data_IF_886095679111
#
_entry.id   IF_886095679111
#
_cell.length_a   1.000
_cell.length_b   1.000
_cell.length_c   1.000
_cell.angle_alpha   90.00
_cell.angle_beta   90.00
_cell.angle_gamma   90.00
#
_symmetry.space_group_name_H-M   'P 1'
#
loop_
_entity.id
_entity.type
_entity.pdbx_description
1 polymer ?
#
# COMPACT_ATOMS: atom_id res chain seq x y z
N UNK A 1 -45.04 -0.85 39.54
CA UNK A 1 -44.91 -0.48 37.70
C UNK A 1 -43.64 -0.16 38.02
N UNK A 2 -42.27 -0.29 36.59
CA UNK A 2 -41.06 -0.38 36.43
C UNK A 2 -40.82 0.27 35.62
N UNK A 3 -40.77 1.45 35.90
CA UNK A 3 -40.10 2.92 34.40
C UNK A 3 -39.11 1.77 33.59
N UNK A 4 -39.71 1.75 32.60
CA UNK A 4 -38.54 1.18 31.49
C UNK A 4 -36.81 2.27 31.49
N UNK A 5 -36.17 1.34 31.80
CA UNK A 5 -34.98 1.81 31.46
C UNK A 5 -34.70 2.28 29.83
N UNK A 6 -34.51 3.81 29.60
CA UNK A 6 -34.21 3.95 28.35
C UNK A 6 -32.92 3.55 27.63
N UNK A 7 -33.05 2.49 26.64
CA UNK A 7 -31.98 2.19 26.04
C UNK A 7 -31.24 3.11 25.51
N UNK A 8 -29.90 3.15 26.03
CA UNK A 8 -28.35 4.59 25.88
C UNK A 8 -28.39 4.09 24.35
N UNK A 9 -28.57 4.52 23.41
CA UNK A 9 -27.85 4.70 22.34
C UNK A 9 -26.79 4.50 22.16
N UNK A 10 -26.06 3.22 21.78
CA UNK A 10 -24.79 2.59 21.38
C UNK A 10 -23.66 3.90 20.82
N UNK A 11 -23.03 4.10 21.84
CA UNK A 11 -21.42 5.33 22.06
C UNK A 11 -20.62 4.92 20.82
N UNK A 12 -20.90 5.29 19.46
CA UNK A 12 -20.59 5.09 18.68
C UNK A 12 -18.97 6.04 18.62
N UNK A 13 -18.74 6.41 19.90
CA UNK A 13 -17.50 7.23 20.07
C UNK A 13 -16.68 6.46 20.73
N UNK A 14 -16.45 5.13 20.63
CA UNK A 14 -15.32 4.50 21.13
C UNK A 14 -14.09 4.59 19.81
N UNK A 15 -12.90 4.93 20.70
CA UNK A 15 -11.62 5.39 20.37
C UNK A 15 -10.94 3.64 19.95
N UNK A 16 -10.65 3.22 18.68
CA UNK A 16 -10.04 2.18 18.05
C UNK A 16 -8.66 3.03 17.69
N UNK A 17 -7.63 1.67 17.72
CA UNK A 17 -6.49 1.42 17.29
C UNK A 17 -6.17 0.49 16.43
N UNK A 18 -5.63 0.24 15.55
CA UNK A 18 -5.42 -0.54 14.94
C UNK A 18 -4.14 -1.01 13.82
N UNK A 19 -3.34 -1.96 13.98
CA UNK A 19 -1.65 -1.34 13.31
C UNK A 19 -1.79 -2.93 12.46
N UNK A 20 -1.36 -2.70 11.08
CA UNK A 20 -1.16 -4.16 9.97
C UNK A 20 -0.01 -3.78 9.12
N UNK A 21 0.77 -4.70 9.27
CA UNK A 21 1.85 -5.01 7.91
C UNK A 21 1.32 -6.16 7.62
N UNK A 22 1.08 -5.92 6.09
CA UNK A 22 0.86 -6.34 5.03
C UNK A 22 1.59 -7.29 3.94
N UNK A 23 2.80 -6.33 4.33
CA UNK A 23 4.32 -6.87 3.69
C UNK A 23 5.15 -6.67 4.42
N UNK A 24 5.81 -7.63 5.03
CA UNK A 24 7.19 -8.12 5.33
C UNK A 24 8.09 -9.20 4.75
N UNK A 25 7.98 -8.92 3.61
CA UNK A 25 8.74 -9.96 2.50
C UNK A 25 10.16 -9.71 2.05
N UNK A 26 10.62 -10.72 2.03
CA UNK A 26 11.71 -10.55 0.95
C UNK A 26 11.47 -11.64 -0.03
N UNK A 27 12.36 -10.36 -1.14
CA UNK A 27 12.07 -10.43 -2.49
C UNK A 27 13.03 -11.12 -3.36
N UNK A 28 13.40 -12.29 -4.28
CA UNK A 28 14.73 -12.90 -4.95
C UNK A 28 14.23 -13.14 -6.54
N UNK A 29 15.23 -13.09 -7.21
CA UNK A 29 15.44 -13.21 -8.54
C UNK A 29 16.78 -14.32 -8.77
N UNK A 30 17.58 -14.87 -7.77
CA UNK A 30 18.24 -15.56 -7.82
C UNK A 30 19.38 -14.78 -8.02
N UNK A 31 19.74 -13.49 -8.73
CA UNK A 31 20.68 -12.66 -8.60
C UNK A 31 20.97 -11.50 -7.21
N UNK A 32 19.82 -11.37 -7.42
CA UNK A 32 19.30 -9.96 -5.97
C UNK A 32 18.53 -10.32 -5.62
N UNK A 33 18.65 -10.47 -3.85
CA UNK A 33 17.43 -10.21 -3.10
C UNK A 33 17.52 -8.79 -2.24
N UNK A 34 16.01 -8.39 -2.16
CA UNK A 34 15.80 -7.32 -1.49
C UNK A 34 14.81 -7.76 -0.40
N UNK A 35 14.71 -6.60 0.02
CA UNK A 35 13.62 -6.65 1.75
C UNK A 35 12.61 -5.60 1.45
N UNK A 36 11.09 -5.99 1.29
CA UNK A 36 10.02 -4.77 0.83
C UNK A 36 9.15 -4.43 2.48
N UNK A 37 8.73 -3.89 2.71
CA UNK A 37 7.77 -3.85 3.63
C UNK A 37 6.57 -2.46 3.49
N UNK A 38 5.58 -2.99 3.62
CA UNK A 38 4.17 -2.30 3.88
C UNK A 38 3.20 -2.31 4.64
N UNK A 39 2.83 -1.46 5.45
CA UNK A 39 2.44 -1.59 7.23
C UNK A 39 1.67 0.08 7.29
N UNK A 40 0.70 -0.24 8.02
CA UNK A 40 -0.20 0.78 7.98
C UNK A 40 -0.92 0.81 9.52
N UNK A 41 -1.04 1.77 9.95
CA UNK A 41 -1.65 2.12 11.52
C UNK A 41 -3.05 3.12 11.15
N UNK A 42 -3.71 2.96 12.04
CA UNK A 42 -4.40 3.90 12.29
C UNK A 42 -5.22 4.37 13.66
N UNK A 43 -5.95 5.33 14.07
CA UNK A 43 -6.52 5.45 15.45
C UNK A 43 -7.69 6.53 15.29
N UNK A 44 -8.53 6.05 15.41
CA UNK A 44 -10.16 7.07 15.84
C UNK A 44 -11.49 6.55 16.06
N UNK A 45 -12.46 6.81 15.50
CA UNK A 45 -13.64 6.29 15.52
C UNK A 45 -14.23 5.87 14.34
N UNK A 46 -15.32 5.18 14.34
CA UNK A 46 -16.07 4.27 12.81
C UNK A 46 -15.92 5.04 11.89
N UNK A 47 -16.32 6.75 12.24
CA UNK A 47 -16.33 7.42 11.18
C UNK A 47 -14.73 8.57 10.88
N UNK A 48 -14.44 8.58 11.94
CA UNK A 48 -12.99 9.68 11.75
C UNK A 48 -11.93 8.91 12.55
N UNK A 49 -10.86 8.36 11.20
CA UNK A 49 -9.80 7.86 11.73
C UNK A 49 -8.37 8.58 11.25
N UNK A 50 -6.80 8.34 11.82
CA UNK A 50 -6.09 8.97 11.67
C UNK A 50 -4.93 7.94 11.41
N UNK A 51 -4.42 8.32 10.14
CA UNK A 51 -3.36 6.88 9.81
C UNK A 51 -2.19 7.32 9.21
N UNK A 52 -1.28 6.33 9.80
CA UNK A 52 0.23 6.34 9.19
C UNK A 52 0.34 5.25 8.54
N UNK A 53 0.64 5.35 7.12
CA UNK A 53 1.28 4.69 6.02
C UNK A 53 2.66 4.14 5.91
N UNK A 54 3.52 3.56 5.71
CA UNK A 54 5.01 3.36 5.55
C UNK A 54 4.99 1.85 5.05
N UNK A 55 6.07 2.59 3.72
CA UNK A 55 6.10 1.28 2.49
C UNK A 55 7.66 1.50 1.66
N UNK A 56 8.33 0.80 1.66
CA UNK A 56 9.60 0.69 1.08
C UNK A 56 9.98 -0.26 0.33
N UNK A 57 11.35 -0.39 -0.21
CA UNK A 57 12.35 -1.29 -0.58
C UNK A 57 13.07 -1.13 0.22
N UNK A 58 14.40 -2.13 0.67
CA UNK A 58 15.35 -2.25 1.31
C UNK A 58 16.48 -3.38 -0.14
N UNK A 59 17.07 -2.09 -0.85
CA UNK A 59 17.69 -3.29 -1.61
C UNK A 59 19.36 -2.84 -1.90
N UNK A 60 20.38 -3.67 -1.43
CA UNK A 60 22.11 -3.03 -1.39
C UNK A 60 22.63 -2.50 -0.21
N UNK A 61 21.33 -2.67 0.80
CA UNK A 61 21.75 -1.92 1.96
C UNK A 61 21.29 -0.27 1.68
N UNK A 62 20.79 0.22 1.02
CA UNK A 62 20.11 2.02 0.66
C UNK A 62 18.19 1.40 0.35
N UNK A 63 17.98 2.35 0.72
CA UNK A 63 16.31 2.30 0.74
C UNK A 63 16.11 2.82 -0.77
N UNK A 64 15.32 1.96 -1.18
CA UNK A 64 14.70 2.85 -2.62
C UNK A 64 12.97 3.02 -2.64
N UNK A 65 12.47 3.61 -3.32
CA UNK A 65 11.11 3.66 -3.00
C UNK A 65 10.18 4.22 -1.76
N UNK A 66 10.91 4.53 -1.05
CA UNK A 66 10.53 5.15 0.42
C UNK A 66 9.89 5.67 0.55
N UNK A 67 8.37 5.62 1.58
CA UNK A 67 7.42 6.53 1.24
C UNK A 67 6.79 6.48 2.90
N UNK A 68 6.51 7.89 3.48
CA UNK A 68 5.67 7.54 4.71
C UNK A 68 4.30 8.79 4.30
N UNK A 69 3.24 8.10 4.89
CA UNK A 69 1.96 8.64 4.57
C UNK A 69 1.35 9.01 5.70
N UNK A 70 0.66 10.27 6.15
CA UNK A 70 0.18 10.53 7.44
C UNK A 70 -1.34 11.23 6.71
N UNK A 71 -2.39 10.47 6.96
CA UNK A 71 -3.60 10.88 6.31
C UNK A 71 -4.81 11.19 7.45
N UNK A 72 -5.60 12.03 7.26
CA UNK A 72 -7.21 11.74 7.90
C UNK A 72 -7.91 11.07 6.80
N UNK A 73 -8.98 10.44 7.73
CA UNK A 73 -9.86 9.09 6.38
C UNK A 73 -11.16 9.39 7.39
N UNK A 74 -12.20 9.83 6.65
CA UNK A 74 -13.54 10.43 6.94
C UNK A 74 -14.47 9.19 6.13
N UNK A 75 -15.31 8.30 6.77
CA UNK A 75 -16.30 7.35 6.36
C UNK A 75 -17.22 8.09 5.64
N UNK A 76 -17.77 8.08 4.04
CA UNK A 76 -18.43 8.18 3.21
C UNK A 76 -19.48 7.62 2.52
N UNK A 77 -19.05 6.40 2.67
CA UNK A 77 -20.06 5.57 2.38
C UNK A 77 -19.92 4.29 3.65
N UNK A 78 -20.53 3.52 3.64
CA UNK A 78 -20.35 1.84 4.29
C UNK A 78 -19.42 1.33 3.79
N UNK A 79 -18.73 1.54 2.89
CA UNK A 79 -17.34 0.81 1.86
C UNK A 79 -16.16 1.67 1.63
N UNK A 80 -16.66 3.10 1.88
CA UNK A 80 -15.31 3.93 1.36
C UNK A 80 -15.41 5.00 2.08
N UNK A 81 -13.76 5.16 2.51
CA UNK A 81 -13.44 6.26 2.99
C UNK A 81 -12.75 7.48 2.14
N UNK A 82 -13.46 8.58 2.22
CA UNK A 82 -12.21 9.19 2.06
C UNK A 82 -11.15 9.95 2.46
N UNK A 83 -9.44 9.96 1.83
CA UNK A 83 -7.90 10.08 2.85
C UNK A 83 -8.08 11.57 2.17
N UNK A 84 -7.32 12.59 2.84
CA UNK A 84 -6.50 13.55 2.23
C UNK A 84 -5.44 13.48 3.54
N UNK A 85 -4.55 14.08 2.94
CA UNK A 85 -3.46 14.55 4.08
C UNK A 85 -1.79 14.72 3.07
N UNK A 86 -0.68 14.24 4.14
CA UNK A 86 0.93 14.38 3.46
C UNK A 86 1.38 12.96 3.50
N UNK A 87 2.35 12.92 2.26
CA UNK A 87 3.48 11.83 1.79
C UNK A 87 4.72 12.97 1.39
N UNK A 88 5.21 12.10 2.25
CA UNK A 88 6.87 12.73 2.21
C UNK A 88 7.82 11.36 1.80
N UNK A 89 8.10 11.57 0.48
CA UNK A 89 9.24 10.22 -0.28
C UNK A 89 10.57 10.43 0.90
N UNK A 90 10.82 9.33 1.20
CA UNK A 90 12.55 9.24 2.41
C UNK A 90 12.80 7.64 1.80
N UNK A 91 13.80 8.35 0.65
CA UNK A 91 14.58 7.00 0.13
C UNK A 91 16.01 7.92 0.21
N UNK A 92 16.70 7.09 -0.50
CA UNK A 92 18.09 7.65 -1.15
C UNK A 92 18.45 8.73 -2.22
N UNK A 93 16.58 9.06 -2.63
CA UNK A 93 17.02 10.37 -3.40
C UNK A 93 16.50 11.13 -2.84
N UNK A 94 15.94 12.57 -3.55
CA UNK A 94 16.07 13.60 -2.72
C UNK A 94 14.68 13.50 -2.59
N UNK A 95 14.52 14.08 -0.83
CA UNK A 95 12.72 13.90 -0.30
C UNK A 95 11.93 14.69 -0.68
N UNK A 96 11.04 14.46 -1.17
CA UNK A 96 9.82 15.34 -1.67
C UNK A 96 8.35 15.41 -0.99
N UNK A 97 7.81 16.30 -0.75
CA UNK A 97 6.51 16.35 -0.33
C UNK A 97 5.77 16.42 -1.23
N UNK A 98 4.44 15.53 -0.85
CA UNK A 98 3.17 15.63 -1.43
C UNK A 98 1.46 15.82 -0.33
N UNK A 99 0.98 16.69 -0.78
CA UNK A 99 -0.26 16.77 -0.91
C UNK A 99 -0.59 15.44 -1.53
N UNK A 100 -1.70 15.00 -0.50
CA UNK A 100 -2.74 13.32 -0.88
C UNK A 100 -3.81 13.75 -0.52
N UNK A 101 -4.72 13.15 -2.05
CA UNK A 101 -6.15 13.13 -1.84
C UNK A 101 -6.58 11.46 -2.34
N UNK A 102 -7.53 10.93 -1.56
CA UNK A 102 -7.77 9.55 -2.19
C UNK A 102 -8.55 9.02 -1.55
N UNK A 103 -9.34 7.80 -2.12
CA UNK A 103 -10.68 6.60 -1.74
C UNK A 103 -9.87 5.28 -1.49
N UNK A 104 -9.95 4.85 -0.29
CA UNK A 104 -9.68 3.45 -0.04
C UNK A 104 -11.26 2.44 0.52
N UNK A 105 -11.70 1.91 0.30
CA UNK A 105 -12.51 0.70 0.92
C UNK A 105 -12.66 -0.76 0.05
N UNK A 106 -14.22 -1.19 0.29
CA UNK A 106 -14.19 -2.60 -0.38
C UNK A 106 -15.40 -1.89 -1.47
N UNK A 107 -14.79 -2.48 -2.85
CA UNK A 107 -15.19 -2.25 -4.08
C UNK A 107 -16.47 -3.60 -4.33
N UNK A 108 -17.25 -3.74 -5.02
CA UNK A 108 -18.50 -4.78 -5.54
C UNK A 108 -17.68 -6.21 -5.38
N UNK A 109 -17.85 -7.33 -4.99
CA UNK A 109 -17.35 -8.27 -5.18
C UNK A 109 -15.82 -8.52 -4.27
N UNK A 110 -15.96 -7.72 -3.10
CA UNK A 110 -14.82 -7.76 -2.44
C UNK A 110 -13.34 -7.23 -2.78
N UNK A 111 -13.25 -6.28 -3.32
CA UNK A 111 -11.88 -6.15 -3.80
C UNK A 111 -11.62 -4.99 -2.75
N UNK A 112 -10.43 -4.98 -2.31
CA UNK A 112 -9.60 -4.15 -1.16
C UNK A 112 -8.96 -3.35 -2.47
N UNK A 113 -9.81 -1.99 -2.55
CA UNK A 113 -9.14 -0.63 -3.72
C UNK A 113 -8.62 0.34 -3.02
N UNK A 114 -7.37 1.12 -3.42
CA UNK A 114 -6.91 2.43 -2.81
C UNK A 114 -6.42 2.95 -4.07
N UNK A 115 -7.12 4.15 -4.28
CA UNK A 115 -7.00 5.24 -5.16
C UNK A 115 -6.53 6.68 -4.99
N UNK A 116 -5.40 7.05 -5.17
CA UNK A 116 -4.81 8.28 -4.09
C UNK A 116 -4.08 8.81 -5.21
N UNK A 117 -4.44 10.18 -5.35
CA UNK A 117 -3.76 11.12 -6.51
C UNK A 117 -2.80 11.78 -5.20
N UNK A 118 -1.85 12.42 -5.80
CA UNK A 118 -1.12 13.15 -5.31
C UNK A 118 -0.50 14.66 -5.64
N UNK A 119 0.17 15.79 -5.34
CA UNK A 119 -0.02 16.86 -5.72
C UNK A 119 1.32 17.45 -4.47
N UNK A 120 2.81 17.84 -5.48
CA UNK A 120 3.63 18.16 -4.91
C UNK A 120 4.00 20.04 -5.15
N UNK A 121 4.53 20.81 -4.33
CA UNK A 121 5.31 21.95 -4.20
C UNK A 121 5.17 22.22 -5.83
N UNK A 122 6.26 21.66 -6.37
CA UNK A 122 6.97 22.19 -7.64
C UNK A 122 5.68 21.47 -8.76
N UNK A 123 4.35 21.42 -8.84
CA UNK A 123 3.54 21.26 -9.88
C UNK A 123 4.04 19.89 -10.13
N UNK A 124 4.39 18.95 -9.98
CA UNK A 124 4.45 17.15 -10.12
C UNK A 124 2.54 17.19 -9.93
N UNK A 125 2.36 16.19 -10.53
CA UNK A 125 1.26 15.03 -10.03
C UNK A 125 1.37 13.67 -10.20
N UNK A 126 1.23 13.06 -9.33
CA UNK A 126 1.13 11.47 -9.39
C UNK A 126 -0.09 11.07 -9.02
N UNK A 127 -0.79 9.71 -9.22
CA UNK A 127 -1.68 8.81 -9.22
C UNK A 127 -1.06 7.56 -8.30
N UNK A 128 -1.66 6.73 -7.43
CA UNK A 128 -1.30 5.56 -7.55
C UNK A 128 -3.03 4.66 -7.22
N UNK A 129 -2.64 3.44 -8.04
CA UNK A 129 -3.72 2.27 -7.96
C UNK A 129 -3.06 1.29 -7.26
N UNK A 130 -4.11 0.86 -6.07
CA UNK A 130 -3.58 -0.67 -5.52
C UNK A 130 -5.21 -1.11 -5.23
N UNK A 131 -4.72 -2.53 -5.98
CA UNK A 131 -6.31 -3.35 -5.91
C UNK A 131 -5.88 -4.89 -5.37
N UNK A 132 -6.34 -5.36 -4.14
CA UNK A 132 -6.04 -6.98 -4.31
C UNK A 132 -7.25 -7.52 -3.83
N UNK A 133 -7.60 -8.90 -4.11
CA UNK A 133 -8.56 -9.81 -3.10
C UNK A 133 -8.12 -10.88 -2.60
N UNK A 134 -8.80 -11.43 -2.02
CA UNK A 134 -8.65 -12.20 -1.00
C UNK A 134 -9.38 -13.81 -1.39
N UNK A 135 -8.98 -14.87 -2.08
CA UNK A 135 -9.97 -15.79 -2.60
C UNK A 135 -8.97 -16.73 -1.78
N UNK A 136 -10.13 -16.87 -1.03
CA UNK A 136 -10.41 -18.16 0.09
C UNK A 136 -10.41 -19.66 -0.53
N UNK A 137 -9.68 -20.31 -0.55
CA UNK A 137 -9.22 -21.83 -1.30
C UNK A 137 -9.34 -22.70 0.28
N UNK A 138 -9.22 -22.64 1.09
CA UNK A 138 -10.06 -22.98 2.70
C UNK A 138 -9.94 -21.97 3.50
N UNK A 139 -10.63 -22.58 4.58
CA UNK A 139 -10.46 -21.51 5.82
C UNK A 139 -9.25 -21.08 6.31
N UNK A 140 -8.20 -21.23 6.37
CA UNK A 140 -6.57 -20.71 6.33
C UNK A 140 -5.78 -20.49 5.12
N UNK A 141 -6.24 -20.89 4.05
CA UNK A 141 -5.12 -20.85 2.90
C UNK A 141 -5.82 -19.98 2.08
N UNK A 142 -4.93 -19.02 1.67
CA UNK A 142 -5.88 -17.81 0.59
C UNK A 142 -4.80 -17.60 0.28
N UNK A 143 -5.32 -17.22 -1.20
CA UNK A 143 -4.87 -16.70 -2.23
C UNK A 143 -5.22 -15.59 -2.81
N UNK A 144 -4.17 -14.49 -2.88
CA UNK A 144 -4.37 -12.97 -2.78
C UNK A 144 -3.61 -12.63 -4.01
N UNK A 145 -4.30 -12.62 -5.42
CA UNK A 145 -3.95 -11.77 -6.25
C UNK A 145 -3.79 -9.97 -5.38
N UNK A 146 -2.69 -9.28 -6.24
CA UNK A 146 -2.85 -7.76 -6.10
C UNK A 146 -2.21 -7.15 -6.92
N UNK A 147 -2.25 -5.69 -7.23
CA UNK A 147 -2.00 -4.98 -8.32
C UNK A 147 -1.70 -3.73 -7.86
N UNK A 148 -0.34 -2.96 -8.23
CA UNK A 148 -0.18 -1.74 -7.72
C UNK A 148 0.00 -0.95 -8.87
N UNK A 149 -0.33 0.15 -9.49
CA UNK A 149 0.28 1.22 -10.59
C UNK A 149 0.24 2.11 -10.36
N UNK A 150 1.83 3.26 -10.69
CA UNK A 150 1.95 4.29 -10.93
C UNK A 150 1.72 5.10 -11.68
N UNK A 151 1.69 6.06 -11.89
CA UNK A 151 1.32 7.10 -13.39
C UNK A 151 1.93 8.85 -12.20
N UNK A 152 2.87 9.26 -13.24
CA UNK A 152 3.00 10.52 -13.12
C UNK A 152 2.69 11.76 -14.46
N UNK A 153 2.40 12.67 -13.77
CA UNK A 153 2.09 13.64 -15.11
C UNK A 153 3.30 13.85 -15.76
N UNK A 154 4.71 14.12 -15.28
CA UNK A 154 5.94 15.44 -15.35
C UNK A 154 7.16 13.73 -15.42
N UNK A 155 7.82 13.82 -15.79
CA UNK A 155 9.06 13.01 -15.50
C UNK A 155 10.13 13.85 -14.62
N UNK A 156 11.14 12.74 -14.06
CA UNK A 156 12.04 13.22 -12.58
C UNK A 156 12.95 12.90 -12.40
N UNK A 157 13.77 13.42 -13.72
CA UNK A 157 15.23 12.29 -14.23
C UNK A 157 16.20 12.08 -12.17
N UNK A 158 15.71 13.47 -11.64
CA UNK A 158 16.52 12.99 -10.17
C UNK A 158 15.83 11.83 -9.15
N UNK A 159 14.96 11.36 -9.42
CA UNK A 159 14.09 10.54 -8.84
C UNK A 159 14.15 8.91 -10.05
N UNK A 160 14.39 9.42 -11.17
CA UNK A 160 14.36 8.15 -12.14
C UNK A 160 13.26 7.72 -12.22
N UNK A 161 12.52 8.57 -12.52
CA UNK A 161 10.79 8.30 -12.33
C UNK A 161 10.18 9.16 -14.10
N UNK A 162 9.41 8.27 -15.19
CA UNK A 162 8.89 9.26 -16.15
C UNK A 162 8.04 9.82 -16.04
N UNK A 163 7.25 10.64 -17.54
CA UNK A 163 5.69 10.80 -17.29
C UNK A 163 5.45 9.55 -18.07
N UNK A 164 4.22 9.81 -17.27
CA UNK A 164 3.03 8.32 -17.90
C UNK A 164 2.68 7.36 -17.00
N UNK A 165 2.53 6.45 -17.41
CA UNK A 165 2.89 4.88 -16.48
C UNK A 165 4.39 4.36 -16.56
N UNK A 166 4.60 4.34 -14.83
CA UNK A 166 5.81 4.80 -14.28
C UNK A 166 6.44 3.35 -14.09
N UNK A 167 5.51 2.87 -12.94
CA UNK A 167 5.68 1.20 -12.47
C UNK A 167 3.77 0.52 -12.80
N UNK A 168 4.33 -1.15 -12.82
CA UNK A 168 3.70 -1.81 -12.21
C UNK A 168 4.54 -3.03 -11.09
N UNK A 169 3.80 -3.05 -9.93
CA UNK A 169 3.78 -4.37 -8.90
C UNK A 169 2.66 -5.03 -8.96
N UNK A 170 2.97 -6.25 -9.40
CA UNK A 170 1.61 -7.56 -9.13
C UNK A 170 1.80 -8.39 -8.95
N UNK A 171 1.57 -9.30 -8.19
CA UNK A 171 1.57 -10.38 -7.81
C UNK A 171 0.46 -11.61 -7.30
N UNK A 172 1.14 -12.47 -7.09
CA UNK A 172 0.17 -13.52 -6.28
C UNK A 172 0.81 -14.28 -5.47
N UNK A 173 0.31 -14.24 -3.87
CA UNK A 173 0.33 -14.92 -2.77
C UNK A 173 -0.53 -15.55 -2.18
N UNK A 174 0.22 -16.84 -1.76
CA UNK A 174 -0.49 -17.92 -0.82
C UNK A 174 -0.07 -17.45 0.14
N UNK A 175 -1.21 -17.05 1.23
CA UNK A 175 -1.19 -17.04 2.69
C UNK A 175 -1.15 -18.00 3.26
N UNK A 176 -1.08 -18.28 4.34
CA UNK A 176 -1.84 -19.52 5.36
C UNK A 176 -2.12 -19.27 6.62
N UNK A 177 -2.76 -18.59 7.22
CA UNK A 177 -3.61 -18.32 8.64
C UNK A 177 -3.10 -19.57 9.97
N UNK A 178 -2.14 -19.35 10.18
CA UNK A 178 -1.45 -20.03 11.72
C UNK A 178 -2.55 -19.78 12.82
N UNK A 179 -2.80 -18.31 12.66
CA UNK A 179 -3.93 -17.76 13.95
C UNK A 179 -4.09 -16.15 12.87
N UNK A 180 -5.20 -15.86 13.48
CA UNK A 180 -5.84 -14.74 12.34
C UNK A 180 -4.89 -13.44 12.35
N UNK A 181 -3.94 -12.98 13.53
CA UNK A 181 -2.89 -12.12 13.42
C UNK A 181 -1.58 -12.55 13.14
N UNK A 182 -1.55 -13.68 12.95
CA UNK A 182 0.13 -13.92 11.99
C UNK A 182 -0.21 -15.04 10.96
N UNK A 183 0.26 -14.74 9.37
CA UNK A 183 0.07 -15.21 8.45
C UNK A 183 1.05 -15.18 7.82
N UNK A 184 1.88 -16.35 7.84
CA UNK A 184 2.98 -16.52 6.81
C UNK A 184 2.61 -16.73 5.37
N UNK A 185 2.89 -16.57 4.14
CA UNK A 185 3.28 -16.32 2.86
C UNK A 185 3.99 -16.84 1.74
N UNK A 186 4.18 -17.34 0.37
CA UNK A 186 4.93 -17.46 -0.51
C UNK A 186 4.38 -16.51 -1.67
N UNK A 187 4.82 -16.49 -3.07
CA UNK A 187 4.27 -15.95 -3.98
C UNK A 187 5.60 -15.63 -5.25
N UNK A 188 4.46 -15.35 -5.87
CA UNK A 188 5.46 -14.77 -7.07
C UNK A 188 5.00 -13.54 -7.34
N UNK A 189 5.94 -12.08 -7.74
CA UNK A 189 5.54 -11.12 -7.88
C UNK A 189 6.25 -10.56 -9.13
N UNK A 190 5.71 -10.07 -9.98
CA UNK A 190 6.30 -9.36 -11.02
C UNK A 190 6.22 -7.61 -10.92
N UNK A 191 7.55 -6.88 -11.20
CA UNK A 191 7.86 -5.83 -11.08
C UNK A 191 8.29 -5.24 -12.57
N UNK A 192 7.92 -4.41 -13.14
CA UNK A 192 7.39 -3.82 -14.25
C UNK A 192 7.34 -1.80 -14.64
N UNK A 193 8.64 -1.45 -15.24
CA UNK A 193 8.94 -0.09 -15.42
C UNK A 193 8.74 -0.12 -16.59
N UNK A 194 7.85 1.42 -17.05
CA UNK A 194 7.56 1.25 -18.46
C UNK A 194 8.14 2.80 -18.93
N UNK A 195 8.30 2.94 -20.22
CA UNK A 195 8.64 4.54 -20.92
C UNK A 195 9.66 5.10 -20.93
N UNK A 196 9.86 6.41 -19.77
CA UNK A 196 11.17 7.03 -19.57
C UNK A 196 11.16 6.20 -18.49
N UNK A 197 10.78 5.87 -17.74
CA UNK A 197 11.17 4.88 -15.95
C UNK A 197 12.36 3.69 -16.23
N UNK A 198 11.36 2.72 -17.21
CA UNK A 198 12.49 1.78 -17.95
C UNK A 198 13.66 2.19 -18.66
N UNK A 199 13.92 3.29 -19.43
CA UNK A 199 15.20 3.88 -19.56
C UNK A 199 15.82 4.47 -18.91
N UNK A 200 15.50 4.58 -17.57
CA UNK A 200 16.75 5.31 -16.87
C UNK A 200 16.92 3.86 -15.94
N UNK A 201 16.11 2.83 -15.77
CA UNK A 201 16.27 1.65 -14.96
C UNK A 201 17.67 1.11 -15.69
N UNK A 202 17.33 0.94 -16.57
CA UNK A 202 18.28 0.52 -18.54
C UNK A 202 19.33 0.73 -18.01
N UNK A 203 20.10 2.41 -18.09
CA UNK A 203 21.25 3.36 -17.88
C UNK A 203 21.70 2.78 -16.73
N UNK A 204 21.39 2.76 -15.52
CA UNK A 204 21.58 2.62 -14.46
C UNK A 204 21.71 1.11 -14.39
N UNK A 205 21.65 0.05 -15.31
CA UNK A 205 22.05 -0.96 -14.90
C UNK A 205 20.83 -2.04 -14.26
N UNK A 206 19.97 -1.74 -14.48
CA UNK A 206 18.84 -2.19 -13.85
C UNK A 206 17.78 -2.94 -15.04
N UNK A 207 16.74 -3.80 -14.24
CA UNK A 207 15.87 -4.54 -15.16
C UNK A 207 15.11 -3.45 -15.26
N UNK A 208 14.12 -3.45 -16.28
CA UNK A 208 12.82 -2.74 -16.41
C UNK A 208 11.81 -3.54 -16.18
N UNK A 209 11.79 -4.49 -16.07
CA UNK A 209 10.85 -6.16 -15.65
C UNK A 209 11.60 -7.10 -15.47
N UNK A 210 11.05 -7.48 -14.20
CA UNK A 210 11.50 -8.76 -13.08
C UNK A 210 10.74 -9.56 -12.73
N UNK A 211 10.60 -10.95 -12.69
CA UNK A 211 10.48 -11.87 -11.86
C UNK A 211 10.59 -12.20 -10.92
N UNK A 212 9.82 -11.85 -9.22
CA UNK A 212 10.81 -11.99 -8.12
C UNK A 212 10.04 -13.67 -7.49
N UNK A 213 10.65 -14.42 -6.95
CA UNK A 213 10.00 -15.25 -5.42
C UNK A 213 9.71 -14.63 -4.37
N UNK A 214 8.88 -14.54 -3.45
CA UNK A 214 8.23 -13.98 -2.67
C UNK A 214 8.11 -14.51 -1.27
N UNK A 215 8.81 -14.45 -0.02
CA UNK A 215 7.95 -15.44 1.22
C UNK A 215 8.27 -13.85 2.13
N UNK A 216 7.07 -14.05 3.08
CA UNK A 216 6.86 -13.01 3.83
C UNK A 216 5.64 -13.14 4.56
N UNK A 217 5.60 -12.54 5.48
CA UNK A 217 4.34 -12.76 7.06
C UNK A 217 3.19 -11.15 6.47
N UNK A 218 2.26 -11.46 7.09
CA UNK A 218 1.43 -10.54 7.35
C UNK A 218 0.90 -10.53 9.07
N UNK A 219 1.23 -9.22 9.42
CA UNK A 219 0.45 -9.69 10.71
C UNK A 219 -0.25 -8.46 11.23
N UNK A 220 -1.29 -8.18 12.41
CA UNK A 220 -2.07 -6.99 12.77
C UNK A 220 -2.20 -7.16 14.50
N UNK A 221 -2.22 -6.52 14.68
CA UNK A 221 -2.50 -5.84 16.30
C UNK A 221 -3.67 -4.76 16.42
#
# INVERSE_FOLDING_TARGET
>A
MKTGGAVQPVMDQAIFAHILFNELEGRFNGTNSEFRWEGQGWVGTDYDKLWIKSEGTLSKGAVDDGQQQFLYSRAVTTYFDLQGGLRSDIDSRPTRNWAAFGIQGLAPYFFDLELTGYVSGEGHLAAKLEASYDLLLTQRLILQPQVELNVYSKGDPARLVGAGFSDIDTGLRLRYEINRKFAPYIGVVYEGKFGQTANFARRAGDSAGDVRFVFGVRTWF
#
